data_IF_888478585719
#
_entry.id   IF_888478585719
#
_cell.length_a   1.000
_cell.length_b   1.000
_cell.length_c   1.000
_cell.angle_alpha   90.00
_cell.angle_beta   90.00
_cell.angle_gamma   90.00
#
_symmetry.space_group_name_H-M   'P 1'
#
loop_
_entity.id
_entity.type
_entity.pdbx_description
1 polymer ?
#
# COMPACT_ATOMS: atom_id res chain seq x y z
N UNK A 1 -25.49 1.34 0.76
CA UNK A 1 -24.02 2.06 0.62
C UNK A 1 -23.45 0.86 1.19
N UNK A 2 -23.40 0.95 2.73
CA UNK A 2 -22.48 -0.37 3.29
C UNK A 2 -22.05 -1.53 2.64
N UNK A 3 -23.33 -1.96 2.47
CA UNK A 3 -23.34 -3.54 1.38
C UNK A 3 -21.79 -3.56 0.17
N UNK A 4 -21.87 -2.26 -0.23
CA UNK A 4 -21.21 -2.14 -1.52
C UNK A 4 -19.31 -1.97 -0.96
N UNK A 5 -19.03 -1.67 0.42
CA UNK A 5 -17.53 -1.40 1.23
C UNK A 5 -16.85 -2.84 1.58
N UNK A 6 -18.15 -3.61 1.85
CA UNK A 6 -18.19 -4.92 2.46
C UNK A 6 -17.82 -5.99 1.52
N UNK A 7 -18.52 -5.73 0.03
CA UNK A 7 -18.18 -6.67 -0.66
C UNK A 7 -16.78 -6.62 -1.61
N UNK A 8 -16.35 -5.30 -1.52
CA UNK A 8 -15.06 -4.65 -2.23
C UNK A 8 -13.87 -5.45 -1.08
N UNK A 9 -14.39 -5.14 -0.08
CA UNK A 9 -13.24 -5.40 1.34
C UNK A 9 -12.86 -7.39 0.95
N UNK A 10 -13.70 -8.09 0.52
CA UNK A 10 -14.05 -9.34 0.65
C UNK A 10 -13.41 -9.62 -0.75
N UNK A 11 -13.40 -8.89 -1.76
CA UNK A 11 -12.96 -8.49 -2.92
C UNK A 11 -11.33 -8.75 -3.16
N UNK A 12 -10.66 -7.89 -2.21
CA UNK A 12 -9.54 -7.91 -2.28
C UNK A 12 -8.79 -8.40 -1.23
N UNK A 13 -9.54 -9.06 -0.41
CA UNK A 13 -9.23 -9.87 0.85
C UNK A 13 -8.79 -11.36 -0.46
N UNK A 14 -9.96 -11.87 -0.78
CA UNK A 14 -10.13 -13.23 -1.91
C UNK A 14 -8.92 -13.20 -3.14
N UNK A 15 -8.51 -12.02 -3.57
CA UNK A 15 -7.66 -11.93 -4.41
C UNK A 15 -6.06 -11.61 -3.92
N UNK A 16 -6.12 -10.85 -2.40
CA UNK A 16 -4.62 -11.30 -1.70
C UNK A 16 -4.14 -12.90 -1.18
N UNK A 17 -5.72 -13.65 -0.99
CA UNK A 17 -5.25 -15.06 -1.00
C UNK A 17 -4.88 -15.97 -1.78
N UNK A 18 -5.50 -15.69 -3.13
CA UNK A 18 -4.95 -16.18 -4.33
C UNK A 18 -3.30 -15.80 -4.96
N UNK A 19 -3.20 -14.11 -4.66
CA UNK A 19 -1.98 -14.22 -5.56
C UNK A 19 -0.94 -14.27 -4.00
N UNK A 20 -1.10 -14.49 -2.66
CA UNK A 20 -0.21 -15.23 -1.58
C UNK A 20 0.12 -16.97 -2.55
N UNK A 21 -0.90 -17.38 -2.55
CA UNK A 21 -0.67 -18.86 -3.23
C UNK A 21 0.35 -18.87 -4.54
N UNK A 22 -0.49 -17.91 -5.25
CA UNK A 22 0.66 -17.68 -6.89
C UNK A 22 2.24 -17.23 -6.35
N UNK A 23 2.40 -16.35 -5.28
CA UNK A 23 3.78 -16.45 -4.76
C UNK A 23 4.68 -17.26 -4.27
N UNK A 24 3.43 -18.30 -3.63
CA UNK A 24 4.30 -19.27 -2.55
C UNK A 24 4.94 -20.14 -3.71
N UNK A 25 4.12 -20.76 -4.91
CA UNK A 25 4.29 -21.51 -6.02
C UNK A 25 5.19 -21.01 -6.86
N UNK A 26 5.34 -20.00 -7.24
CA UNK A 26 6.83 -19.61 -7.81
C UNK A 26 7.82 -19.51 -7.18
N UNK A 27 7.62 -19.15 -5.63
CA UNK A 27 8.98 -18.95 -5.25
C UNK A 27 9.41 -20.54 -5.28
N UNK A 28 8.44 -21.80 -4.76
CA UNK A 28 8.86 -23.31 -4.98
C UNK A 28 9.24 -23.59 -6.57
N UNK A 29 8.53 -23.31 -7.28
CA UNK A 29 8.88 -23.50 -8.86
C UNK A 29 10.84 -22.59 -8.74
N UNK A 30 11.10 -21.43 -8.27
CA UNK A 30 12.19 -21.01 -7.96
C UNK A 30 13.54 -22.11 -7.78
N UNK A 31 12.90 -22.61 -6.39
CA UNK A 31 13.69 -23.15 -5.55
C UNK A 31 13.87 -24.62 -6.29
N UNK A 32 13.08 -25.57 -7.47
CA UNK A 32 13.69 -26.15 -8.03
C UNK A 32 14.58 -25.83 -9.31
N UNK A 33 14.17 -24.61 -9.77
CA UNK A 33 15.32 -24.19 -11.33
C UNK A 33 16.29 -24.17 -10.40
N UNK A 34 16.51 -23.75 -9.12
CA UNK A 34 17.56 -22.88 -8.33
C UNK A 34 18.78 -24.45 -8.32
N UNK A 35 18.05 -25.21 -7.53
CA UNK A 35 18.72 -27.01 -7.70
C UNK A 35 18.84 -27.29 -9.65
N UNK A 36 18.06 -27.15 -10.08
CA UNK A 36 18.22 -27.64 -11.36
C UNK A 36 19.46 -27.24 -12.13
N UNK A 37 19.74 -25.94 -12.01
CA UNK A 37 20.93 -24.72 -12.33
C UNK A 37 21.99 -25.39 -12.32
N UNK A 38 22.48 -25.78 -10.49
CA UNK A 38 23.53 -26.69 -9.70
C UNK A 38 23.74 -27.88 -10.52
N UNK A 39 22.97 -29.15 -10.81
CA UNK A 39 23.00 -30.19 -11.34
C UNK A 39 23.66 -29.67 -12.48
N UNK A 40 22.79 -28.59 -13.67
CA UNK A 40 23.20 -28.52 -14.78
C UNK A 40 24.39 -28.00 -15.03
N UNK A 41 25.19 -27.10 -13.95
CA UNK A 41 26.62 -26.66 -13.71
C UNK A 41 27.11 -27.60 -13.80
N UNK A 42 27.34 -28.51 -12.62
CA UNK A 42 28.01 -29.95 -12.31
C UNK A 42 28.24 -30.29 -13.88
N UNK A 43 27.11 -31.11 -14.20
CA UNK A 43 26.99 -32.19 -15.47
C UNK A 43 27.76 -31.44 -16.66
N UNK A 44 27.62 -29.86 -16.83
CA UNK A 44 28.26 -29.28 -17.99
C UNK A 44 30.09 -28.96 -18.01
N UNK A 45 30.13 -29.00 -16.56
CA UNK A 45 31.84 -28.89 -16.07
C UNK A 45 32.42 -30.34 -16.28
N UNK A 46 31.72 -31.42 -15.81
CA UNK A 46 32.00 -32.85 -15.85
C UNK A 46 31.92 -34.15 -16.96
N UNK A 47 31.46 -33.69 -18.09
CA UNK A 47 31.09 -34.56 -19.14
C UNK A 47 31.03 -33.63 -20.34
N UNK A 48 30.25 -32.64 -20.43
CA UNK A 48 30.29 -32.47 -22.38
C UNK A 48 30.02 -30.81 -22.24
N UNK A 49 30.28 -29.85 -23.02
CA UNK A 49 29.49 -28.67 -23.31
C UNK A 49 28.17 -28.74 -23.75
N UNK A 50 27.74 -29.55 -24.31
CA UNK A 50 26.26 -29.42 -25.06
C UNK A 50 25.30 -28.93 -23.80
N UNK A 51 25.44 -29.62 -22.46
CA UNK A 51 24.77 -29.33 -21.48
C UNK A 51 24.93 -27.37 -21.59
N UNK A 52 25.38 -26.86 -21.87
CA UNK A 52 25.61 -25.49 -22.06
C UNK A 52 24.49 -24.64 -22.21
N UNK A 53 23.70 -25.31 -22.86
CA UNK A 53 22.85 -24.59 -24.09
C UNK A 53 21.38 -24.79 -22.69
N UNK A 54 21.28 -25.60 -22.24
CA UNK A 54 20.25 -25.84 -21.34
C UNK A 54 20.03 -24.60 -20.28
N UNK A 55 21.62 -25.16 -19.62
CA UNK A 55 21.96 -24.11 -18.69
C UNK A 55 21.47 -22.89 -18.91
N UNK A 56 21.97 -22.02 -20.17
CA UNK A 56 20.95 -20.83 -20.29
C UNK A 56 19.73 -20.85 -20.98
N UNK A 57 19.19 -21.76 -20.86
CA UNK A 57 17.67 -21.68 -21.14
C UNK A 57 16.73 -22.08 -19.50
N UNK A 58 17.38 -22.58 -18.62
CA UNK A 58 17.21 -22.85 -17.56
C UNK A 58 17.37 -21.85 -16.75
N UNK A 59 18.48 -20.59 -16.82
CA UNK A 59 18.91 -19.21 -16.65
C UNK A 59 17.78 -18.48 -16.76
N UNK A 60 17.38 -18.37 -18.27
CA UNK A 60 16.25 -17.41 -18.74
C UNK A 60 15.39 -17.65 -17.83
N UNK A 61 14.89 -19.22 -17.78
CA UNK A 61 13.40 -19.86 -17.31
C UNK A 61 13.51 -18.87 -15.70
N UNK A 62 14.80 -18.91 -14.73
CA UNK A 62 14.70 -18.28 -13.42
C UNK A 62 14.65 -16.96 -13.71
N UNK A 63 15.42 -15.84 -14.20
CA UNK A 63 14.94 -14.47 -14.28
C UNK A 63 13.55 -14.14 -14.67
N UNK A 64 13.21 -15.24 -15.99
CA UNK A 64 11.42 -14.51 -15.61
C UNK A 64 10.90 -14.84 -14.73
N UNK A 65 11.07 -16.17 -14.06
CA UNK A 65 10.35 -16.39 -12.66
C UNK A 65 10.75 -15.56 -11.44
N UNK A 66 11.56 -14.68 -11.64
CA UNK A 66 12.57 -13.59 -10.79
C UNK A 66 11.26 -12.53 -11.14
N UNK A 67 11.10 -12.07 -12.39
CA UNK A 67 10.85 -10.90 -12.73
C UNK A 67 9.29 -11.08 -12.36
N UNK A 68 8.49 -12.41 -12.53
CA UNK A 68 6.99 -12.16 -12.33
C UNK A 68 6.69 -12.63 -10.68
N UNK A 69 7.50 -13.52 -10.15
CA UNK A 69 7.56 -13.17 -8.70
C UNK A 69 7.21 -11.78 -8.07
N UNK A 70 8.15 -11.13 -8.63
CA UNK A 70 8.26 -9.31 -8.20
C UNK A 70 7.18 -8.84 -8.67
N UNK A 71 6.56 -8.82 -9.16
CA UNK A 71 4.98 -8.60 -9.75
C UNK A 71 4.19 -8.71 -9.40
N UNK A 72 3.92 -10.10 -9.15
CA UNK A 72 2.95 -10.83 -8.38
C UNK A 72 2.78 -10.39 -6.12
N UNK A 73 4.14 -9.80 -5.97
CA UNK A 73 4.43 -9.48 -4.67
C UNK A 73 3.77 -8.12 -5.17
N UNK A 74 4.26 -7.13 -5.66
CA UNK A 74 3.09 -5.66 -6.10
C UNK A 74 2.01 -5.58 -5.68
N UNK A 75 1.43 -6.72 -6.73
CA UNK A 75 -0.15 -6.63 -6.57
C UNK A 75 -0.88 -7.26 -5.21
N UNK A 76 0.10 -8.22 -4.18
CA UNK A 76 -0.09 -8.69 -3.64
C UNK A 76 -0.12 -7.60 -2.49
N UNK A 77 1.30 -6.11 -2.02
CA UNK A 77 1.28 -5.00 -1.31
C UNK A 77 -0.17 -4.18 -1.90
N UNK A 78 -0.02 -4.62 -2.81
CA UNK A 78 -1.30 -3.33 -3.53
C UNK A 78 -2.40 -3.81 -2.96
N UNK A 79 -2.77 -4.77 -3.01
CA UNK A 79 -4.42 -5.47 -2.04
C UNK A 79 -4.20 -5.49 -0.32
N UNK A 80 -3.34 -5.74 0.06
CA UNK A 80 -2.78 -5.27 1.29
C UNK A 80 -3.29 -3.95 2.08
N UNK A 81 -2.48 -3.04 1.49
CA UNK A 81 -2.47 -1.68 1.55
C UNK A 81 -4.30 -1.17 1.68
N UNK A 82 -5.08 -1.63 0.74
CA UNK A 82 -6.10 -1.38 0.44
C UNK A 82 -7.11 -2.27 1.15
N UNK A 83 -6.92 -3.24 1.71
CA UNK A 83 -7.66 -4.20 2.90
C UNK A 83 -7.25 -2.92 4.40
N UNK A 84 -5.91 -2.87 4.50
CA UNK A 84 -5.31 -2.22 5.67
C UNK A 84 -6.28 -0.59 5.49
N UNK A 85 -6.37 0.30 4.62
CA UNK A 85 -7.21 1.50 4.40
C UNK A 85 -8.43 1.03 5.06
N UNK A 86 -9.27 0.19 4.53
CA UNK A 86 -10.46 -0.40 5.19
C UNK A 86 -10.31 -0.27 6.48
N UNK A 87 -10.13 -1.12 6.83
CA UNK A 87 -9.96 -1.58 7.99
C UNK A 87 -9.49 0.07 9.19
N UNK A 88 -8.73 0.70 8.79
CA UNK A 88 -8.82 1.54 9.10
C UNK A 88 -10.15 2.64 9.31
N UNK A 89 -10.64 2.83 8.21
CA UNK A 89 -11.82 3.48 7.58
C UNK A 89 -12.96 2.98 8.66
N UNK A 90 -13.51 1.75 8.95
CA UNK A 90 -13.57 1.09 9.47
C UNK A 90 -13.58 1.51 10.93
N UNK A 91 -12.95 1.30 11.97
CA UNK A 91 -12.40 1.60 12.97
C UNK A 91 -12.37 3.60 13.05
N UNK A 92 -12.26 4.24 12.25
CA UNK A 92 -12.62 5.56 12.40
C UNK A 92 -13.91 5.90 12.27
N UNK A 93 -15.13 5.74 11.40
CA UNK A 93 -16.30 5.03 11.47
C UNK A 93 -17.07 4.41 13.12
N UNK A 94 -16.71 3.60 13.76
CA UNK A 94 -17.03 3.36 14.99
C UNK A 94 -16.35 4.58 16.17
N UNK A 95 -15.53 5.68 16.06
CA UNK A 95 -15.30 6.55 16.67
C UNK A 95 -14.19 6.02 17.47
N UNK A 96 -13.57 4.91 16.88
CA UNK A 96 -12.02 4.69 17.45
C UNK A 96 -10.79 5.80 16.62
N UNK A 97 -9.94 6.41 17.79
CA UNK A 97 -9.28 7.39 16.75
C UNK A 97 -7.76 7.25 17.51
N UNK A 98 -7.74 6.03 18.45
CA UNK A 98 -6.59 5.93 19.32
C UNK A 98 -5.52 5.71 18.70
N UNK A 99 -5.61 4.85 17.52
CA UNK A 99 -4.16 5.16 16.45
C UNK A 99 -3.85 6.10 15.39
N UNK A 100 -4.51 7.00 15.65
CA UNK A 100 -4.24 8.58 14.45
C UNK A 100 -3.73 9.80 15.40
N UNK A 101 -3.09 10.35 14.74
CA UNK A 101 -2.67 11.54 15.46
C UNK A 101 -3.65 12.72 15.51
N UNK A 102 -3.70 12.98 16.72
CA UNK A 102 -4.59 14.08 16.96
C UNK A 102 -4.63 15.53 16.90
N UNK A 103 -3.33 15.90 16.12
CA UNK A 103 -3.23 17.30 15.42
C UNK A 103 -3.02 18.27 16.67
N UNK A 104 -2.70 17.79 17.81
CA UNK A 104 -2.13 18.61 18.90
C UNK A 104 -1.36 19.64 18.50
N UNK A 105 -0.09 19.42 17.83
CA UNK A 105 0.72 20.14 17.29
C UNK A 105 0.48 21.07 16.60
N UNK A 106 -0.66 21.15 15.67
CA UNK A 106 -1.12 22.04 14.78
C UNK A 106 -1.82 23.08 15.51
N UNK A 107 -2.48 23.13 16.99
CA UNK A 107 -2.97 23.82 17.68
C UNK A 107 -2.80 24.93 18.03
N UNK A 108 -3.21 25.92 17.05
CA UNK A 108 -2.52 27.48 17.63
C UNK A 108 -4.10 28.36 17.92
N UNK A 109 -3.34 28.86 19.38
CA UNK A 109 -4.71 29.48 20.24
C UNK A 109 -4.97 30.76 19.31
N UNK A 110 -4.19 31.73 18.33
CA UNK A 110 -4.66 32.59 17.85
C UNK A 110 -6.01 32.79 16.78
N UNK A 111 -6.44 31.35 15.86
CA UNK A 111 -7.49 31.31 15.18
C UNK A 111 -8.54 31.34 15.57
N UNK A 112 -9.82 32.37 15.38
CA UNK A 112 -11.17 32.46 16.20
C UNK A 112 -12.24 31.25 16.45
N UNK A 113 -11.53 30.12 15.10
CA UNK A 113 -12.60 29.37 15.00
C UNK A 113 -11.99 27.78 15.28
N UNK A 114 -10.70 27.53 15.51
CA UNK A 114 -10.27 26.22 16.33
C UNK A 114 -10.61 25.78 17.18
N UNK A 115 -11.09 26.51 18.20
CA UNK A 115 -11.46 26.49 19.54
C UNK A 115 -13.13 25.60 19.41
N UNK A 116 -13.54 26.47 18.60
CA UNK A 116 -14.93 25.89 18.85
C UNK A 116 -15.66 25.35 17.93
N UNK A 117 -15.36 24.49 16.56
CA UNK A 117 -15.32 23.19 15.98
C UNK A 117 -14.89 21.66 15.92
N UNK A 118 -14.12 21.81 17.55
CA UNK A 118 -13.02 20.48 17.65
C UNK A 118 -12.05 20.25 16.25
N UNK A 119 -11.14 21.36 16.00
CA UNK A 119 -10.52 21.35 14.40
C UNK A 119 -9.40 20.54 14.92
N UNK A 120 -8.74 20.35 16.06
CA UNK A 120 -7.69 19.80 16.49
C UNK A 120 -7.67 19.28 17.70
N UNK A 121 -6.97 18.12 18.28
CA UNK A 121 -7.20 17.58 19.58
C UNK A 121 -8.21 15.73 19.35
N UNK A 122 -7.53 15.18 20.55
CA UNK A 122 -8.75 14.02 20.42
C UNK A 122 -10.15 14.11 20.08
N UNK A 123 -10.65 12.96 19.69
CA UNK A 123 -11.76 12.98 18.63
C UNK A 123 -12.04 14.46 17.50
N UNK A 124 -10.99 14.81 17.04
CA UNK A 124 -10.99 16.40 16.47
C UNK A 124 -11.33 15.55 15.08
N UNK A 125 -12.14 16.99 14.00
CA UNK A 125 -11.99 16.76 12.59
C UNK A 125 -10.73 16.76 11.99
N UNK A 126 -9.68 16.84 12.55
CA UNK A 126 -8.38 16.39 11.70
C UNK A 126 -7.97 15.02 11.98
N UNK A 127 -8.41 14.25 13.05
CA UNK A 127 -8.05 12.87 13.34
C UNK A 127 -8.88 11.95 12.05
N UNK A 128 -9.97 12.39 12.14
CA UNK A 128 -11.28 12.11 11.41
C UNK A 128 -10.99 12.23 10.51
N UNK A 129 -10.20 13.13 9.45
CA UNK A 129 -10.46 13.50 7.77
C UNK A 129 -8.45 12.94 8.06
N UNK A 130 -7.48 12.83 8.67
CA UNK A 130 -6.10 12.26 8.72
C UNK A 130 -5.73 11.07 8.30
N UNK A 131 -5.68 10.84 6.97
CA UNK A 131 -5.78 9.18 6.46
C UNK A 131 -3.73 8.73 6.16
N UNK A 132 -3.31 10.32 6.36
CA UNK A 132 -1.81 9.96 5.95
C UNK A 132 -0.83 10.13 7.41
N UNK A 133 -0.10 8.97 7.11
CA UNK A 133 1.27 9.01 8.12
C UNK A 133 2.56 10.20 7.82
N UNK A 134 2.79 10.91 6.55
CA UNK A 134 3.50 11.58 5.89
C UNK A 134 2.89 12.98 6.76
N UNK A 135 4.30 13.08 7.56
CA UNK A 135 4.19 14.60 8.09
C UNK A 135 3.64 16.20 7.08
N UNK A 136 4.55 15.51 6.03
CA UNK A 136 4.20 17.07 5.19
C UNK A 136 2.54 17.19 4.82
N UNK A 137 2.29 15.82 4.28
CA UNK A 137 0.19 15.28 4.29
C UNK A 137 -0.39 16.07 5.48
N UNK A 138 0.21 15.61 6.45
CA UNK A 138 -0.37 16.24 7.61
C UNK A 138 -0.01 17.76 7.90
N UNK A 139 0.66 18.34 7.69
CA UNK A 139 0.48 19.75 7.62
C UNK A 139 -0.65 20.56 6.85
N UNK A 140 -0.27 19.91 5.59
CA UNK A 140 -1.15 20.50 4.49
C UNK A 140 -2.82 20.34 4.96
N UNK A 141 -3.00 19.14 5.41
CA UNK A 141 -4.25 18.71 6.16
C UNK A 141 -4.63 19.89 6.99
N UNK A 142 -3.49 20.25 8.15
CA UNK A 142 -3.60 21.28 9.35
C UNK A 142 -4.16 22.62 8.67
N UNK A 143 -3.40 23.15 7.65
CA UNK A 143 -2.97 24.58 7.12
C UNK A 143 -4.99 24.27 6.61
N UNK A 144 -5.11 23.75 5.70
CA UNK A 144 -6.63 23.04 4.86
C UNK A 144 -7.59 23.76 5.72
N UNK A 145 -7.35 23.23 7.62
CA UNK A 145 -8.08 23.07 8.13
C UNK A 145 -8.64 24.37 8.78
N UNK A 146 -7.31 24.92 9.01
CA UNK A 146 -7.30 26.19 9.98
C UNK A 146 -7.54 27.68 8.89
N UNK A 147 -7.26 26.90 7.82
CA UNK A 147 -7.54 27.94 6.75
C UNK A 147 -8.79 28.00 5.88
N UNK A 148 -10.16 27.23 6.80
CA UNK A 148 -12.11 27.35 6.27
C UNK A 148 -12.05 28.28 6.59
N UNK A 149 -11.70 29.72 6.06
CA UNK A 149 -12.72 30.61 5.75
C UNK A 149 -13.59 30.87 4.74
N UNK A 150 -15.43 31.00 5.15
CA UNK A 150 -16.26 30.83 3.99
C UNK A 150 -15.59 31.83 2.66
N UNK A 151 -15.08 32.34 2.65
CA UNK A 151 -14.47 33.15 1.69
C UNK A 151 -13.60 32.84 0.51
N UNK A 152 -13.33 31.36 0.54
CA UNK A 152 -12.20 31.12 -1.32
C UNK A 152 -13.15 30.67 -2.18
N UNK A 153 -13.41 31.63 -2.45
CA UNK A 153 -13.78 31.34 -3.62
C UNK A 153 -13.38 31.39 -5.21
N UNK A 154 -13.17 30.34 -5.62
CA UNK A 154 -12.58 30.02 -7.10
C UNK A 154 -11.43 29.89 -7.86
N UNK A 155 -10.17 30.16 -6.32
CA UNK A 155 -8.56 30.40 -7.35
C UNK A 155 -8.13 29.15 -7.21
N UNK A 156 -8.86 27.92 -6.50
CA UNK A 156 -7.58 26.33 -6.47
C UNK A 156 -8.22 25.64 -7.88
N UNK A 157 -8.90 25.90 -8.37
CA UNK A 157 -9.45 24.95 -9.35
C UNK A 157 -8.58 25.23 -10.78
N UNK A 158 -8.35 26.32 -11.31
CA UNK A 158 -7.71 26.75 -12.50
C UNK A 158 -5.98 26.23 -13.31
N UNK A 159 -5.52 25.39 -12.15
CA UNK A 159 -3.99 24.97 -12.64
C UNK A 159 -3.77 23.44 -12.96
N UNK A 160 -4.93 22.57 -13.00
CA UNK A 160 -4.56 21.40 -13.62
C UNK A 160 -5.86 20.79 -14.12
N UNK A 161 -6.61 20.79 -15.44
CA UNK A 161 -6.84 20.31 -16.29
C UNK A 161 -5.93 20.25 -17.92
#
# INVERSE_FOLDING_TARGET
>A
MALSFETREEHFRERQDKIKRLVFLLSLARLGLFAGLITFLILAVSEHPSYSLLFFLLLGGFLYLVKRTATAEKELRYCQERVRLAEGLRQKASRDFSGYPSGEAFKDSKHPYTSDLDVFGEHSVFQLLNYSPHADAQERLATLLAQANPKIHRQMLGGRL
#
